data_IF_511625555984
#
_entry.id   IF_511625555984
#
_cell.length_a   1.000
_cell.length_b   1.000
_cell.length_c   1.000
_cell.angle_alpha   90.00
_cell.angle_beta   90.00
_cell.angle_gamma   90.00
#
_symmetry.space_group_name_H-M   'P 1'
#
loop_
_entity.id
_entity.type
_entity.pdbx_description
1 polymer ?
#
# COMPACT_ATOMS: atom_id res chain seq x y z
N UNK A 1 10.20 -0.95 10.48
CA UNK A 1 9.39 0.06 11.08
C UNK A 1 9.97 0.95 9.62
N UNK A 2 9.02 1.91 9.13
CA UNK A 2 9.25 2.97 8.46
C UNK A 2 9.37 3.98 9.21
N UNK A 3 10.85 5.32 9.23
CA UNK A 3 10.06 6.59 9.33
C UNK A 3 9.18 7.19 8.42
N UNK A 4 7.78 7.20 8.93
CA UNK A 4 6.75 7.59 8.35
C UNK A 4 7.36 8.55 6.67
N UNK A 5 6.86 8.13 5.66
CA UNK A 5 7.32 8.66 4.18
C UNK A 5 8.57 9.36 4.04
N UNK A 6 9.56 8.66 4.56
CA UNK A 6 10.78 8.31 4.46
C UNK A 6 11.42 7.14 3.45
N UNK A 7 11.95 7.49 2.40
CA UNK A 7 12.24 6.72 1.71
C UNK A 7 13.80 5.79 2.35
N UNK A 8 13.24 4.96 3.62
CA UNK A 8 14.47 3.96 4.57
C UNK A 8 13.48 3.21 5.11
N UNK A 9 13.61 2.20 5.63
CA UNK A 9 13.32 0.92 6.50
C UNK A 9 14.78 0.51 7.17
N UNK A 10 13.99 0.36 9.01
CA UNK A 10 14.64 -0.12 9.97
C UNK A 10 14.38 -1.07 10.26
N UNK A 11 15.20 -1.88 10.71
CA UNK A 11 14.82 -3.55 10.90
C UNK A 11 15.36 -3.67 12.81
N UNK A 12 14.69 -3.67 13.45
CA UNK A 12 14.82 -3.42 15.43
C UNK A 12 14.40 -4.30 15.86
N UNK A 13 15.21 -5.03 16.45
CA UNK A 13 15.38 -6.48 17.81
C UNK A 13 14.91 -5.46 18.53
N UNK A 14 13.09 -5.86 19.55
CA UNK A 14 13.17 -5.20 20.45
C UNK A 14 13.47 -6.04 21.57
N UNK A 15 13.86 -7.12 21.87
CA UNK A 15 14.14 -7.61 22.90
C UNK A 15 15.45 -7.08 23.47
N UNK A 16 16.51 -7.11 22.30
CA UNK A 16 17.70 -6.86 22.51
C UNK A 16 18.13 -4.78 22.66
N UNK A 17 16.90 -4.30 22.42
CA UNK A 17 16.96 -2.88 22.18
C UNK A 17 17.57 -1.74 20.99
N UNK A 18 17.65 -3.03 19.83
CA UNK A 18 18.70 -2.57 18.95
C UNK A 18 18.48 -2.28 17.64
N UNK A 19 18.96 -1.31 16.52
CA UNK A 19 18.67 -1.33 15.43
C UNK A 19 19.18 -2.34 15.08
N UNK A 20 19.10 -3.60 13.97
CA UNK A 20 19.94 -4.94 14.00
C UNK A 20 20.32 -4.22 11.82
N UNK A 21 19.24 -3.76 11.13
CA UNK A 21 19.79 -3.56 9.54
C UNK A 21 18.79 -2.14 9.17
N UNK A 22 19.36 -1.47 8.30
CA UNK A 22 18.48 -0.48 7.65
C UNK A 22 19.16 -0.40 6.93
N UNK A 23 18.08 -0.15 5.20
CA UNK A 23 17.96 0.12 4.16
C UNK A 23 17.47 1.37 3.29
N UNK A 24 17.57 1.83 2.22
CA UNK A 24 17.07 2.97 2.01
C UNK A 24 15.78 2.05 0.88
N UNK A 25 14.71 2.50 0.66
CA UNK A 25 13.23 2.04 -0.59
C UNK A 25 13.27 1.88 -1.47
N UNK A 26 14.72 3.42 -1.99
CA UNK A 26 15.06 3.31 -3.42
C UNK A 26 14.12 4.22 -3.94
N UNK A 27 14.52 3.97 -5.00
CA UNK A 27 13.43 4.68 -6.65
C UNK A 27 12.50 3.86 -7.10
N UNK A 28 11.61 4.14 -8.01
CA UNK A 28 10.60 3.51 -8.80
C UNK A 28 11.18 3.90 -10.24
N UNK A 29 10.96 3.52 -11.23
CA UNK A 29 11.06 3.77 -12.73
C UNK A 29 10.03 3.21 -13.17
N UNK A 30 9.27 3.70 -13.66
CA UNK A 30 8.26 2.46 -14.61
C UNK A 30 7.12 3.91 -15.68
N UNK A 31 6.63 3.60 -16.68
CA UNK A 31 6.21 3.79 -18.04
C UNK A 31 4.73 3.51 -17.90
N UNK A 32 3.49 3.36 -16.65
CA UNK A 32 2.28 3.04 -16.19
C UNK A 32 1.71 3.89 -15.50
N UNK A 33 1.79 5.00 -14.97
CA UNK A 33 1.45 6.04 -14.62
C UNK A 33 0.02 6.59 -14.61
N UNK A 34 -0.59 7.22 -14.44
CA UNK A 34 -1.51 8.41 -15.14
C UNK A 34 -1.10 10.00 -14.15
N UNK A 35 -0.32 10.87 -15.27
CA UNK A 35 0.33 11.77 -14.23
C UNK A 35 -0.10 13.64 -14.70
N UNK A 36 -1.51 13.44 -15.19
CA UNK A 36 -1.89 14.39 -15.63
C UNK A 36 -3.16 14.74 -14.81
N UNK A 37 -4.03 16.27 -14.12
CA UNK A 37 -4.98 16.02 -13.88
C UNK A 37 -5.79 16.59 -15.19
N UNK A 38 -6.26 15.72 -16.06
CA UNK A 38 -6.93 16.40 -17.11
C UNK A 38 -8.20 15.74 -17.45
N UNK A 39 -9.02 15.15 -16.67
CA UNK A 39 -10.12 14.17 -16.57
C UNK A 39 -9.95 13.06 -17.22
N UNK A 40 -9.04 12.45 -17.67
CA UNK A 40 -9.01 11.31 -18.15
C UNK A 40 -7.56 10.37 -17.95
N UNK A 41 -8.03 9.33 -16.87
CA UNK A 41 -7.43 8.06 -16.54
C UNK A 41 -6.59 7.62 -17.65
N UNK A 42 -5.38 7.42 -18.22
CA UNK A 42 -4.27 6.95 -18.62
C UNK A 42 -3.23 6.88 -18.16
N UNK A 43 -3.28 5.81 -17.98
CA UNK A 43 -2.18 4.62 -17.53
C UNK A 43 -0.71 4.29 -18.32
N UNK A 44 -0.08 5.51 -18.77
CA UNK A 44 0.69 5.36 -20.22
C UNK A 44 2.14 6.42 -20.00
N UNK A 45 1.92 7.29 -18.63
CA UNK A 45 2.82 8.43 -18.49
C UNK A 45 4.32 7.86 -17.67
N UNK A 46 5.33 7.93 -18.24
CA UNK A 46 6.70 7.92 -17.21
C UNK A 46 6.83 8.57 -15.94
N UNK A 47 7.06 7.66 -14.76
CA UNK A 47 6.79 8.04 -13.29
C UNK A 47 7.88 7.77 -12.89
N UNK A 48 9.37 8.41 -12.46
CA UNK A 48 10.15 8.35 -11.74
C UNK A 48 9.94 9.24 -10.10
N UNK A 49 10.00 7.85 -9.07
CA UNK A 49 9.42 8.64 -7.87
C UNK A 49 10.32 7.74 -6.43
N UNK A 50 11.07 8.37 -5.65
CA UNK A 50 11.08 7.67 -4.55
C UNK A 50 9.95 6.73 -3.77
N UNK A 51 10.27 5.60 -3.33
CA UNK A 51 8.71 4.82 -2.69
C UNK A 51 8.20 5.66 -1.82
N UNK A 52 9.05 6.17 -0.77
CA UNK A 52 8.84 6.82 0.52
C UNK A 52 7.60 5.99 1.51
N UNK A 53 8.24 4.85 1.96
CA UNK A 53 6.79 4.06 2.57
C UNK A 53 6.26 4.75 3.53
N UNK A 54 4.67 5.11 3.81
CA UNK A 54 4.24 5.24 4.61
C UNK A 54 4.11 3.90 5.77
N UNK A 55 3.24 2.80 5.69
CA UNK A 55 3.12 1.85 6.50
C UNK A 55 4.40 1.10 5.51
N UNK A 56 4.19 -0.53 6.75
CA UNK A 56 5.27 -1.56 6.92
C UNK A 56 4.69 -2.55 7.47
N UNK A 57 4.67 -3.49 7.23
CA UNK A 57 4.13 -4.99 7.49
C UNK A 57 5.26 -6.29 7.59
N UNK A 58 5.18 -7.08 8.08
CA UNK A 58 5.66 -8.07 7.65
C UNK A 58 4.93 -9.46 7.14
N UNK A 59 5.16 -9.93 6.08
CA UNK A 59 5.01 -11.19 5.43
C UNK A 59 5.00 -12.69 5.93
N UNK A 60 4.58 -13.38 5.95
CA UNK A 60 4.56 -14.78 6.16
C UNK A 60 5.76 -15.81 6.23
N UNK A 61 6.54 -15.02 4.76
CA UNK A 61 7.78 -15.61 4.19
C UNK A 61 8.94 -14.95 4.82
N UNK A 62 8.60 -14.14 5.62
CA UNK A 62 10.00 -12.80 6.48
C UNK A 62 10.02 -11.76 5.30
N UNK A 63 9.22 -11.55 5.02
CA UNK A 63 9.71 -10.39 4.11
C UNK A 63 8.74 -8.96 4.67
N UNK A 64 9.28 -7.96 3.49
CA UNK A 64 8.42 -6.75 4.17
C UNK A 64 7.74 -6.40 2.86
N UNK A 65 6.45 -5.86 3.32
CA UNK A 65 5.15 -4.92 2.44
C UNK A 65 5.36 -3.81 2.66
N UNK A 66 5.40 -3.06 1.73
CA UNK A 66 5.09 -1.27 2.40
C UNK A 66 4.14 -1.11 1.04
N UNK A 67 3.38 0.22 1.99
CA UNK A 67 2.42 1.26 1.12
C UNK A 67 3.10 2.35 0.76
N UNK A 68 3.63 2.52 -0.40
CA UNK A 68 4.29 3.71 -0.86
C UNK A 68 3.68 4.67 -1.75
N UNK A 69 3.14 5.58 -0.73
CA UNK A 69 2.51 6.44 -0.26
C UNK A 69 3.42 8.42 -0.76
N UNK A 70 4.43 8.71 -0.55
CA UNK A 70 5.12 9.96 -0.74
C UNK A 70 4.96 11.44 0.43
N UNK A 71 6.09 11.99 0.32
CA UNK A 71 5.68 13.14 1.49
C UNK A 71 7.45 13.64 1.47
N UNK A 72 8.42 12.77 1.48
CA UNK A 72 9.59 13.24 1.84
C UNK A 72 10.30 14.33 0.66
N UNK A 73 10.37 13.48 -0.58
CA UNK A 73 10.57 14.40 -1.75
C UNK A 73 9.85 15.45 -2.39
N UNK A 74 10.11 16.51 -3.83
CA UNK A 74 9.26 17.39 -4.52
C UNK A 74 8.57 16.14 -5.43
N UNK A 75 7.81 16.04 -5.81
CA UNK A 75 7.07 16.01 -6.82
C UNK A 75 7.76 15.72 -8.43
N UNK A 76 7.98 14.48 -8.87
CA UNK A 76 7.01 13.25 -8.09
C UNK A 76 7.53 12.68 -6.66
N UNK A 77 6.52 11.65 -6.47
CA UNK A 77 7.03 11.14 -5.04
C UNK A 77 6.41 10.17 -4.62
N UNK A 78 7.15 9.14 -3.83
CA UNK A 78 5.62 8.13 -3.42
C UNK A 78 5.85 6.71 -3.96
N UNK A 79 5.98 6.75 -5.54
CA UNK A 79 6.14 5.33 -5.97
C UNK A 79 4.72 4.75 -6.10
N UNK A 80 3.16 5.23 -5.75
CA UNK A 80 2.24 5.24 -5.97
C UNK A 80 1.78 3.40 -5.55
N UNK A 81 2.32 2.60 -4.97
CA UNK A 81 1.70 1.67 -4.78
C UNK A 81 1.94 0.66 -3.84
N UNK A 82 2.59 -0.18 -3.71
CA UNK A 82 3.31 -1.61 -2.84
C UNK A 82 4.11 -1.70 -3.38
N UNK A 83 5.54 -2.49 -2.43
CA UNK A 83 6.47 -3.22 -2.90
C UNK A 83 6.70 -3.99 -2.25
N UNK A 84 7.46 -5.41 -2.10
CA UNK A 84 7.90 -6.26 -1.09
C UNK A 84 9.12 -6.23 -1.24
N UNK A 85 9.89 -5.99 0.16
CA UNK A 85 11.55 -6.30 0.04
C UNK A 85 12.30 -7.62 0.64
N UNK A 86 13.47 -7.86 0.89
CA UNK A 86 13.68 -8.68 2.09
C UNK A 86 14.16 -8.11 2.65
N UNK A 87 14.58 -8.47 4.09
CA UNK A 87 15.04 -7.56 5.27
C UNK A 87 16.92 -7.16 4.70
N UNK A 88 17.18 -7.91 3.55
CA UNK A 88 18.32 -6.83 3.23
C UNK A 88 17.81 -5.84 2.24
N UNK A 89 16.96 -5.27 2.09
CA UNK A 89 16.63 -4.15 1.25
C UNK A 89 16.34 -4.44 -0.71
N UNK A 90 16.92 -5.95 -0.52
CA UNK A 90 16.48 -6.10 -1.94
C UNK A 90 14.97 -6.05 -2.60
N UNK A 91 14.69 -5.25 -3.44
CA UNK A 91 12.92 -5.38 -4.34
C UNK A 91 13.00 -6.90 -4.89
N UNK A 92 11.76 -7.49 -4.41
CA UNK A 92 11.63 -8.74 -4.74
C UNK A 92 9.77 -8.48 -5.69
N UNK A 93 8.75 -7.55 -5.63
CA UNK A 93 8.13 -7.15 -5.94
C UNK A 93 7.38 -5.73 -5.62
N UNK A 94 7.21 -5.66 -6.71
CA UNK A 94 6.90 -3.94 -6.90
C UNK A 94 5.75 -3.98 -7.73
N UNK A 95 4.23 -3.56 -7.02
CA UNK A 95 3.38 -3.87 -8.20
C UNK A 95 3.21 -2.73 -9.16
N UNK A 96 4.09 -1.55 -9.30
CA UNK A 96 3.85 -0.73 -10.88
C UNK A 96 2.08 -0.32 -11.17
N UNK A 97 1.90 0.23 -12.01
CA UNK A 97 0.66 0.72 -11.91
C UNK A 97 -0.68 -0.19 -11.48
N UNK A 98 -0.30 -1.56 -11.76
CA UNK A 98 -1.54 -2.45 -11.06
C UNK A 98 -2.32 -2.39 -10.20
N UNK A 99 -1.52 -0.97 -8.97
CA UNK A 99 -2.79 -1.02 -7.93
C UNK A 99 -3.72 0.58 -7.80
N UNK A 100 -2.76 1.44 -9.02
CA UNK A 100 -4.23 2.43 -9.31
C UNK A 100 -4.85 2.11 -10.30
N UNK A 101 -4.37 1.29 -11.59
CA UNK A 101 -5.79 0.25 -12.72
C UNK A 101 -6.63 -0.28 -11.60
N UNK A 102 -6.17 -1.12 -10.54
CA UNK A 102 -7.22 -1.65 -9.57
C UNK A 102 -8.45 -0.48 -9.26
N UNK A 103 -7.95 0.08 -8.91
CA UNK A 103 -9.04 1.44 -7.88
C UNK A 103 -9.61 2.34 -9.86
N UNK A 104 -9.26 2.44 -10.58
CA UNK A 104 -9.66 2.70 -12.04
C UNK A 104 -11.05 1.93 -12.06
N UNK A 105 -11.08 0.78 -12.41
CA UNK A 105 -11.51 -0.68 -12.64
C UNK A 105 -12.96 -0.11 -12.05
N UNK A 106 -13.24 0.26 -10.86
CA UNK A 106 -14.61 0.76 -9.97
C UNK A 106 -14.56 2.60 -10.16
N UNK A 107 -13.58 3.03 -10.82
CA UNK A 107 -13.42 4.61 -10.99
C UNK A 107 -13.86 5.13 -10.07
N UNK A 108 -12.52 4.72 -8.98
CA UNK A 108 -12.13 4.75 -7.92
C UNK A 108 -10.55 5.88 -7.34
N UNK A 109 -9.69 5.82 -9.13
CA UNK A 109 -9.24 6.83 -9.18
C UNK A 109 -8.70 8.30 -9.19
N UNK A 110 -8.38 8.63 -8.31
CA UNK A 110 -8.47 10.09 -8.67
C UNK A 110 -7.29 10.90 -9.23
N UNK A 111 -8.18 10.91 -10.19
CA UNK A 111 -7.73 11.98 -11.20
C UNK A 111 -7.03 13.34 -11.35
N UNK A 112 -7.91 13.82 -10.01
CA UNK A 112 -7.27 15.58 -10.11
C UNK A 112 -5.89 15.38 -8.75
N UNK A 113 -6.02 14.39 -8.63
CA UNK A 113 -4.24 13.99 -7.68
C UNK A 113 -3.36 13.71 -8.60
N UNK A 114 -3.71 13.20 -9.89
CA UNK A 114 -2.63 12.55 -11.21
C UNK A 114 -1.53 13.14 -11.03
N UNK A 115 -1.24 14.43 -11.41
CA UNK A 115 -0.09 15.48 -11.57
C UNK A 115 0.52 15.61 -10.37
N UNK A 116 0.15 14.86 -9.14
CA UNK A 116 0.83 15.28 -7.68
C UNK A 116 1.35 13.98 -7.21
N UNK A 117 0.49 13.08 -5.93
CA UNK A 117 0.84 11.60 -5.05
C UNK A 117 0.05 10.51 -6.11
N UNK A 118 -1.09 10.63 -6.56
CA UNK A 118 -2.04 10.04 -7.18
C UNK A 118 -3.10 9.46 -6.09
N UNK A 119 -2.79 8.09 -5.79
CA UNK A 119 -3.84 7.44 -4.97
C UNK A 119 -3.36 7.12 -3.77
N UNK A 120 -2.23 7.35 -3.50
CA UNK A 120 -1.89 7.63 -2.07
C UNK A 120 -1.95 6.51 -1.29
N UNK A 121 -0.75 5.77 -1.25
CA UNK A 121 -1.16 4.38 -0.79
C UNK A 121 -0.48 4.92 0.75
N UNK A 122 -1.53 4.58 1.84
CA UNK A 122 -0.90 4.76 3.24
C UNK A 122 -0.88 3.41 4.43
N UNK A 123 -1.89 2.88 4.24
CA UNK A 123 -2.41 1.96 5.19
C UNK A 123 -1.80 0.55 4.49
N UNK A 124 -1.29 -0.42 5.03
CA UNK A 124 -0.68 -1.57 4.85
C UNK A 124 -1.18 -2.74 6.55
N UNK A 125 -1.65 -3.40 6.10
CA UNK A 125 -2.22 -4.83 7.29
C UNK A 125 -1.54 -6.33 6.33
N UNK A 126 -1.50 -7.08 7.44
CA UNK A 126 -0.61 -8.39 6.50
C UNK A 126 -1.51 -9.08 8.06
N UNK A 127 -2.52 -10.11 7.51
CA UNK A 127 -3.10 -11.52 8.61
C UNK A 127 -3.67 -12.23 8.25
N UNK A 128 -3.18 -13.51 9.04
CA UNK A 128 -3.85 -14.88 8.56
C UNK A 128 -5.34 -14.87 8.92
N UNK A 129 -6.56 -14.94 7.73
CA UNK A 129 -7.75 -15.24 8.65
C UNK A 129 -8.48 -16.55 8.46
N UNK A 130 -9.21 -17.17 9.02
CA UNK A 130 -9.31 -18.71 8.36
C UNK A 130 -8.53 -19.61 7.39
N UNK A 131 -7.09 -19.38 7.61
CA UNK A 131 -6.46 -20.28 7.13
C UNK A 131 -5.94 -19.61 5.90
N UNK A 132 -5.97 -18.81 5.03
CA UNK A 132 -5.56 -17.93 4.49
C UNK A 132 -4.61 -16.73 4.80
N UNK A 133 -3.72 -16.18 4.21
CA UNK A 133 -3.05 -15.03 4.61
C UNK A 133 -3.07 -14.18 3.79
N UNK A 134 -3.99 -12.66 4.13
CA UNK A 134 -4.23 -11.55 3.36
C UNK A 134 -3.16 -10.53 3.65
N UNK A 135 -2.98 -9.32 2.11
CA UNK A 135 -2.66 -8.17 2.61
C UNK A 135 -3.95 -6.77 2.52
N UNK A 136 -3.75 -6.16 3.27
CA UNK A 136 -4.77 -5.24 3.13
C UNK A 136 -3.74 -3.92 2.48
N UNK A 137 -3.95 -2.88 1.99
CA UNK A 137 -3.52 -2.02 1.31
C UNK A 137 -4.57 -0.92 0.84
N UNK A 138 -4.23 0.12 2.04
CA UNK A 138 -5.38 1.08 2.12
C UNK A 138 -5.33 2.48 0.54
N UNK A 139 -5.89 3.09 0.39
CA UNK A 139 -5.50 4.41 -0.81
C UNK A 139 -6.54 5.25 -0.10
N UNK A 140 -5.89 6.42 0.38
CA UNK A 140 -6.35 7.61 0.88
C UNK A 140 -7.42 8.35 0.04
N UNK A 141 -6.52 8.68 -0.97
CA UNK A 141 -7.48 9.39 -1.96
C UNK A 141 -8.13 8.80 -3.21
N UNK A 142 -8.18 7.06 -3.22
CA UNK A 142 -9.02 6.67 -3.54
C UNK A 142 -10.10 5.93 -2.59
N UNK A 143 -10.35 6.34 -1.65
CA UNK A 143 -11.46 6.19 -0.22
C UNK A 143 -11.64 4.59 -0.34
N UNK A 144 -10.98 3.95 -0.41
CA UNK A 144 -10.94 2.05 -0.72
C UNK A 144 -9.34 1.70 0.04
N UNK A 145 -9.68 -0.06 -0.08
CA UNK A 145 -8.63 -0.59 0.44
C UNK A 145 -9.10 -2.04 -0.46
N UNK A 146 -7.57 -2.44 -0.81
CA UNK A 146 -6.84 -3.65 -1.89
C UNK A 146 -7.03 -4.43 -1.26
N UNK A 147 -7.09 -5.81 -1.39
CA UNK A 147 -7.25 -6.74 -1.04
C UNK A 147 -6.66 -7.69 -1.79
N UNK A 148 -5.42 -8.19 -1.08
CA UNK A 148 -4.62 -8.86 -2.19
C UNK A 148 -4.28 -10.67 -1.11
N UNK A 149 -4.73 -11.65 -1.77
CA UNK A 149 -3.88 -12.89 -1.41
C UNK A 149 -2.15 -13.14 -1.27
N UNK A 150 -1.80 -13.59 0.26
CA UNK A 150 -0.27 -13.74 0.08
C UNK A 150 -0.35 -15.41 -0.36
N UNK A 151 -0.66 -16.11 -0.54
CA UNK A 151 -0.73 -17.49 -0.52
C UNK A 151 0.06 -17.98 -1.91
N UNK A 152 0.93 -17.18 -2.91
CA UNK A 152 2.43 -17.02 -3.71
C UNK A 152 2.78 -15.69 -3.61
N UNK A 153 4.15 -15.87 -2.42
CA UNK A 153 4.97 -14.64 -2.16
C UNK A 153 5.81 -15.03 -3.26
N UNK A 154 6.61 -13.86 -3.49
CA UNK A 154 6.38 -12.59 -3.39
C UNK A 154 5.54 -11.68 -4.37
N UNK A 155 4.75 -12.48 -5.31
CA UNK A 155 3.54 -11.94 -5.66
C UNK A 155 2.56 -12.36 -5.56
N UNK A 156 2.28 -11.23 -4.48
CA UNK A 156 0.65 -10.93 -3.90
C UNK A 156 -0.74 -11.04 -4.86
N UNK A 157 -1.67 -11.69 -4.96
CA UNK A 157 -2.46 -11.63 -6.26
C UNK A 157 -3.95 -10.95 -5.70
N UNK A 158 -4.17 -9.68 -6.38
CA UNK A 158 -5.27 -9.13 -5.95
C UNK A 158 -6.87 -9.89 -6.15
N UNK A 159 -7.62 -9.66 -4.92
CA UNK A 159 -8.94 -10.55 -4.61
C UNK A 159 -10.05 -9.45 -5.10
N UNK A 160 -10.20 -8.30 -4.63
CA UNK A 160 -11.14 -7.04 -4.85
C UNK A 160 -10.66 -5.76 -4.44
N UNK A 161 -11.30 -4.86 -4.60
CA UNK A 161 -11.16 -3.37 -4.55
C UNK A 161 -12.64 -3.31 -3.79
N UNK A 162 -12.10 -2.53 -2.08
CA UNK A 162 -13.40 -2.12 -0.95
C UNK A 162 -13.33 -0.61 -1.16
N UNK A 163 -14.58 -0.06 -1.28
CA UNK A 163 -14.65 1.08 -1.20
C UNK A 163 -14.98 0.97 0.48
N UNK A 164 -14.94 2.50 0.85
CA UNK A 164 -14.27 2.67 2.46
C UNK A 164 -15.21 4.45 2.94
N UNK A 165 -15.23 4.63 3.99
CA UNK A 165 -15.33 6.19 3.73
C UNK A 165 -14.44 7.13 3.17
N UNK A 166 -14.45 7.85 3.73
CA UNK A 166 -13.28 9.24 3.32
C UNK A 166 -11.79 8.93 3.39
N UNK A 167 -10.86 9.40 3.14
CA UNK A 167 -9.86 8.95 3.23
C UNK A 167 -8.97 7.66 4.10
N UNK A 168 -9.29 6.52 4.04
CA UNK A 168 -8.63 5.31 4.90
C UNK A 168 -7.41 5.29 5.43
N UNK A 169 -6.83 5.47 6.37
CA UNK A 169 -5.29 5.22 7.26
C UNK A 169 -5.56 4.10 8.21
N UNK A 170 -5.48 4.44 8.65
CA UNK A 170 -5.76 2.80 10.06
C UNK A 170 -6.59 1.51 9.13
N UNK A 171 -5.60 0.49 9.30
CA UNK A 171 -5.91 -1.21 8.39
C UNK A 171 -6.08 -1.32 9.81
N UNK A 172 -6.56 -2.42 10.27
CA UNK A 172 -6.76 -3.48 11.09
C UNK A 172 -7.86 -4.57 11.01
N UNK A 173 -6.97 -5.61 10.92
CA UNK A 173 -7.38 -7.30 10.98
C UNK A 173 -8.02 -7.86 12.04
N UNK A 174 -9.25 -8.24 12.56
CA UNK A 174 -9.29 -9.00 13.92
C UNK A 174 -9.72 -10.89 13.56
N UNK A 175 -8.88 -11.35 13.56
CA UNK A 175 -8.84 -12.73 13.20
C UNK A 175 -9.76 -13.50 13.69
N UNK A 176 -9.79 -13.40 14.98
CA UNK A 176 -10.98 -13.67 15.91
C UNK A 176 -12.49 -13.84 15.40
N UNK A 177 -12.55 -12.72 14.66
CA UNK A 177 -14.17 -12.20 14.29
C UNK A 177 -13.75 -11.97 12.74
N UNK A 178 -13.72 -12.47 12.07
CA UNK A 178 -12.94 -12.51 11.00
C UNK A 178 -13.20 -11.10 10.19
N UNK A 179 -12.62 -10.11 10.42
CA UNK A 179 -13.44 -8.84 9.94
C UNK A 179 -11.92 -8.38 10.08
N UNK A 180 -12.37 -6.94 9.25
CA UNK A 180 -11.15 -5.90 8.61
C UNK A 180 -11.55 -4.93 8.81
N UNK A 181 -10.89 -3.69 9.87
CA UNK A 181 -11.51 -2.59 10.30
C UNK A 181 -10.70 -1.31 9.88
N UNK A 182 -11.23 0.16 9.27
CA UNK A 182 -10.95 0.63 8.81
C UNK A 182 -11.10 2.31 8.87
N UNK A 183 -10.25 2.79 9.63
CA UNK A 183 -10.38 4.43 10.18
C UNK A 183 -10.21 5.20 9.00
N UNK A 184 -11.64 5.91 8.90
CA UNK A 184 -11.91 6.80 7.65
C UNK A 184 -11.69 8.18 8.39
N UNK A 185 -10.40 8.95 8.02
CA UNK A 185 -10.27 10.51 9.03
C UNK A 185 -10.85 11.60 8.97
N UNK A 186 -11.07 11.57 7.16
CA UNK A 186 -11.63 13.26 7.08
C UNK A 186 -13.43 13.00 7.13
N UNK A 187 -14.09 12.03 7.27
CA UNK A 187 -15.55 11.71 7.80
C UNK A 187 -15.62 11.06 8.99
N UNK A 188 -14.54 10.85 10.01
CA UNK A 188 -14.46 9.91 11.15
C UNK A 188 -15.66 8.78 11.42
N UNK A 189 -15.24 7.95 10.30
CA UNK A 189 -16.47 6.90 10.42
C UNK A 189 -15.26 5.77 10.39
N UNK A 190 -15.85 4.32 10.48
CA UNK A 190 -15.16 2.78 10.62
C UNK A 190 -16.17 2.05 9.44
N UNK A 191 -15.26 1.75 8.97
CA UNK A 191 -15.48 0.92 7.89
C UNK A 191 -14.87 -0.94 8.27
N UNK A 192 -16.26 -1.98 7.82
CA UNK A 192 -16.35 -2.94 8.99
C UNK A 192 -16.49 -3.78 7.71
N UNK A 193 -15.44 -4.75 7.22
CA UNK A 193 -15.84 -5.50 6.28
C UNK A 193 -15.49 -6.98 6.96
N UNK A 194 -16.15 -8.06 6.14
CA UNK A 194 -15.94 -9.47 7.00
C UNK A 194 -15.92 -10.59 5.63
N UNK A 195 -15.05 -11.27 6.03
CA UNK A 195 -15.13 -12.84 5.11
C UNK A 195 -16.10 -13.25 5.21
N UNK A 196 -16.79 -13.67 3.75
CA UNK A 196 -18.13 -14.02 3.79
C UNK A 196 -17.70 -15.79 3.92
N UNK A 197 -18.66 -16.61 4.45
CA UNK A 197 -18.64 -17.57 4.81
C UNK A 197 -19.17 -18.36 3.35
N UNK A 198 -18.16 -18.60 2.44
CA UNK A 198 -19.21 -19.77 1.48
C UNK A 198 -19.26 -21.35 2.31
#
# INVERSE_FOLDING_TARGET
MTLQENNAVALVDLRSRRVVGSFSAGTVTRTDADTADDDVVAFDDPLTAPREPDAVQWTPDGHLVTADEGDLAREPSGGRGRTVFSTSGRVLFSSGGSAERALDDPGLHPDGRSDDKGAEFEGAEVALVRGATYALLGSERGDAVLVYDLGREPTPELLQVLPTGAAPEGLLAVPQRPLFLISNEDDGTISVFGLDRR
#
